data_IF_163475126810
#
_entry.id   IF_163475126810
#
_cell.length_a   1.000
_cell.length_b   1.000
_cell.length_c   1.000
_cell.angle_alpha   90.00
_cell.angle_beta   90.00
_cell.angle_gamma   90.00
#
_symmetry.space_group_name_H-M   'P 1'
#
loop_
_entity.id
_entity.type
_entity.pdbx_description
1 polymer ?
#
# COMPACT_ATOMS: atom_id res chain seq x y z
N UNK A 1 6.02 -12.53 -61.58
CA UNK A 1 5.84 -12.05 -60.29
C UNK A 1 4.82 -10.33 -60.61
N UNK A 2 3.43 -10.52 -60.25
CA UNK A 2 2.75 -9.53 -61.21
C UNK A 2 2.72 -8.71 -59.76
N UNK A 3 2.66 -7.31 -60.52
CA UNK A 3 2.92 -5.82 -59.90
C UNK A 3 1.61 -5.61 -60.19
N UNK A 4 1.13 -5.58 -58.38
CA UNK A 4 -0.19 -4.83 -58.51
C UNK A 4 -0.03 -3.60 -58.33
N UNK A 5 -0.71 -2.58 -59.24
CA UNK A 5 -0.82 -1.66 -58.84
C UNK A 5 -1.41 -0.69 -57.95
N UNK A 6 -1.90 -1.89 -56.85
CA UNK A 6 -2.41 -1.24 -54.92
C UNK A 6 -1.46 -0.28 -54.78
N UNK A 7 -1.92 1.02 -54.65
CA UNK A 7 -1.29 1.79 -53.40
C UNK A 7 -1.80 1.63 -52.07
N UNK A 8 -1.18 1.55 -51.37
CA UNK A 8 -1.80 0.94 -49.60
C UNK A 8 -1.24 2.07 -48.95
N UNK A 9 -2.13 2.81 -48.13
CA UNK A 9 -1.78 4.30 -47.14
C UNK A 9 -1.20 3.55 -45.85
N UNK A 10 -0.13 3.84 -45.54
CA UNK A 10 0.53 3.54 -44.17
C UNK A 10 1.86 4.63 -43.65
N UNK A 11 1.79 3.90 -42.55
CA UNK A 11 2.86 5.00 -41.66
C UNK A 11 4.17 4.48 -41.80
N UNK A 12 4.94 4.97 -41.90
CA UNK A 12 6.38 4.68 -41.98
C UNK A 12 6.96 4.35 -40.45
N UNK A 13 7.46 3.35 -40.19
CA UNK A 13 8.27 2.92 -38.43
C UNK A 13 9.20 3.53 -38.20
N UNK A 14 9.82 4.59 -39.37
CA UNK A 14 10.97 5.20 -38.56
C UNK A 14 10.86 6.54 -38.12
N UNK A 15 10.00 7.49 -39.57
CA UNK A 15 9.99 8.53 -39.39
C UNK A 15 8.30 9.02 -38.84
N UNK A 16 7.61 8.18 -39.01
CA UNK A 16 6.35 8.15 -38.82
C UNK A 16 5.42 9.25 -39.52
N UNK A 17 5.68 9.25 -40.75
CA UNK A 17 5.42 9.77 -41.41
C UNK A 17 3.92 9.01 -42.62
N UNK A 18 2.95 9.27 -43.29
CA UNK A 18 2.30 8.66 -43.61
C UNK A 18 2.82 8.66 -45.18
N UNK A 19 2.79 7.25 -45.91
CA UNK A 19 2.87 7.03 -47.15
C UNK A 19 2.30 5.79 -47.99
N UNK A 20 2.19 5.92 -49.03
CA UNK A 20 2.07 5.09 -50.33
C UNK A 20 2.67 3.58 -50.59
N UNK A 21 2.32 2.55 -49.90
CA UNK A 21 2.79 1.64 -50.14
C UNK A 21 2.56 0.64 -51.43
N UNK A 22 3.87 0.32 -52.25
CA UNK A 22 3.36 -0.62 -53.20
C UNK A 22 3.26 -2.26 -53.12
N UNK A 23 3.55 -2.67 -52.29
CA UNK A 23 3.43 -3.83 -51.29
C UNK A 23 3.10 -3.87 -49.89
N UNK A 24 2.37 -4.50 -49.57
CA UNK A 24 1.96 -5.21 -48.44
C UNK A 24 2.66 -5.50 -46.88
N UNK A 25 3.81 -5.71 -47.85
CA UNK A 25 5.32 -5.74 -46.63
C UNK A 25 6.22 -4.81 -46.95
N UNK A 26 5.67 -3.69 -47.24
CA UNK A 26 6.54 -2.27 -47.16
C UNK A 26 5.78 -1.68 -45.58
N UNK A 27 7.75 -1.45 -44.94
CA UNK A 27 7.51 -0.72 -43.71
C UNK A 27 7.61 0.55 -43.64
N UNK A 28 8.42 0.73 -44.65
CA UNK A 28 9.21 2.05 -44.52
C UNK A 28 8.86 2.70 -45.58
N UNK A 29 8.91 4.74 -45.60
CA UNK A 29 8.42 5.34 -46.73
C UNK A 29 9.69 5.49 -47.84
N UNK A 30 10.97 4.91 -47.32
CA UNK A 30 12.24 4.97 -48.63
C UNK A 30 13.46 4.11 -47.87
N UNK A 31 14.50 3.49 -48.75
CA UNK A 31 15.46 2.79 -48.68
C UNK A 31 16.22 3.68 -46.99
N UNK A 32 16.44 4.93 -47.61
CA UNK A 32 17.07 5.48 -46.44
C UNK A 32 16.23 5.79 -44.56
N UNK A 33 15.10 5.01 -44.89
CA UNK A 33 14.64 5.22 -43.44
C UNK A 33 14.81 3.59 -42.98
N UNK A 34 14.46 2.93 -43.60
CA UNK A 34 14.95 1.76 -43.70
C UNK A 34 16.38 1.18 -43.10
N UNK A 35 17.52 1.78 -43.57
CA UNK A 35 18.55 1.67 -43.47
C UNK A 35 18.98 1.99 -42.02
N UNK A 36 18.58 3.74 -41.60
CA UNK A 36 18.00 4.16 -39.88
C UNK A 36 18.09 3.22 -39.44
N UNK A 37 16.49 2.86 -39.34
CA UNK A 37 15.90 1.72 -38.75
C UNK A 37 16.73 0.71 -38.21
N UNK A 38 17.52 -0.35 -39.49
CA UNK A 38 18.06 -1.23 -39.18
C UNK A 38 19.56 -0.68 -38.72
N UNK A 39 20.24 0.41 -38.55
CA UNK A 39 21.44 1.42 -38.28
C UNK A 39 20.94 1.02 -36.62
N UNK A 40 20.11 1.76 -35.97
CA UNK A 40 19.57 1.78 -34.84
C UNK A 40 19.10 0.59 -33.94
N UNK A 41 18.43 -0.48 -34.77
CA UNK A 41 18.28 -1.91 -34.05
C UNK A 41 19.71 -2.66 -33.39
N UNK A 42 20.64 -2.33 -34.79
CA UNK A 42 21.98 -3.02 -34.67
C UNK A 42 22.90 -2.27 -33.46
N UNK A 43 22.85 -1.10 -33.20
CA UNK A 43 22.70 -0.32 -32.17
C UNK A 43 22.42 -0.58 -31.03
N UNK A 44 21.15 -1.02 -30.64
CA UNK A 44 20.33 -1.19 -29.54
C UNK A 44 20.31 -2.70 -28.96
N UNK A 45 21.17 -3.71 -30.01
CA UNK A 45 21.73 -5.09 -29.90
C UNK A 45 22.52 -5.58 -29.35
N UNK A 46 23.83 -4.55 -29.84
CA UNK A 46 25.34 -4.43 -29.55
C UNK A 46 25.14 -3.74 -27.94
N UNK A 47 24.40 -2.53 -27.42
CA UNK A 47 24.00 -2.27 -26.46
C UNK A 47 23.42 -3.02 -25.85
N UNK A 48 22.61 -3.74 -25.94
CA UNK A 48 22.27 -5.13 -24.85
C UNK A 48 23.13 -6.31 -24.72
N UNK A 49 23.33 -6.73 -25.59
CA UNK A 49 24.78 -7.70 -25.49
C UNK A 49 26.11 -7.46 -24.82
N UNK A 50 26.26 -5.63 -24.74
CA UNK A 50 27.47 -5.36 -23.54
C UNK A 50 26.58 -5.78 -22.50
N UNK A 51 26.05 -5.60 -22.12
CA UNK A 51 24.86 -5.43 -20.67
C UNK A 51 24.62 -6.23 -20.34
N UNK A 52 24.45 -7.42 -21.18
CA UNK A 52 24.55 -8.74 -20.87
C UNK A 52 25.66 -9.66 -20.54
N UNK A 53 27.00 -9.43 -21.19
CA UNK A 53 27.77 -9.42 -20.86
C UNK A 53 28.78 -9.18 -19.51
N UNK A 54 28.42 -7.66 -19.27
CA UNK A 54 28.74 -7.22 -17.84
C UNK A 54 27.82 -7.69 -17.25
N UNK A 55 26.65 -7.95 -16.96
CA UNK A 55 26.04 -8.81 -15.59
C UNK A 55 26.53 -9.80 -15.58
N UNK A 56 26.58 -10.98 -16.98
CA UNK A 56 27.17 -11.92 -16.90
C UNK A 56 28.92 -12.36 -16.33
N UNK A 57 29.70 -11.32 -16.29
CA UNK A 57 30.58 -11.25 -15.81
C UNK A 57 30.53 -10.82 -13.99
N UNK A 58 29.78 -9.85 -14.01
CA UNK A 58 29.56 -9.97 -12.19
C UNK A 58 28.65 -10.64 -11.63
N UNK A 59 27.81 -11.74 -12.29
CA UNK A 59 26.90 -12.38 -12.04
C UNK A 59 27.10 -13.18 -10.27
N UNK A 60 28.62 -13.91 -10.83
CA UNK A 60 28.90 -14.28 -9.52
C UNK A 60 28.82 -13.40 -8.31
N UNK A 61 29.33 -12.38 -8.53
CA UNK A 61 30.18 -11.09 -7.18
C UNK A 61 28.36 -11.07 -6.79
N UNK A 62 27.46 -10.67 -7.61
CA UNK A 62 26.61 -10.46 -7.35
C UNK A 62 25.54 -11.17 -6.28
N UNK A 63 25.79 -12.63 -6.78
CA UNK A 63 25.05 -13.79 -6.18
C UNK A 63 25.97 -13.84 -4.64
N UNK A 64 27.22 -13.34 -4.26
CA UNK A 64 27.88 -13.38 -2.77
C UNK A 64 27.42 -12.02 -2.64
N UNK A 65 26.94 -11.19 -2.64
CA UNK A 65 26.47 -10.07 -2.18
C UNK A 65 25.56 -9.88 -1.54
N UNK A 66 24.70 -10.90 -2.47
CA UNK A 66 23.32 -10.67 -1.94
C UNK A 66 22.85 -12.25 -0.84
N UNK A 67 24.07 -13.34 -0.63
CA UNK A 67 23.93 -13.93 0.19
C UNK A 67 24.43 -13.59 1.26
N UNK A 68 25.43 -12.31 1.47
CA UNK A 68 26.05 -11.93 2.85
C UNK A 68 25.03 -11.69 3.82
N UNK A 69 24.79 -11.52 5.31
CA UNK A 69 24.30 -11.90 6.35
C UNK A 69 24.63 -9.96 6.72
N UNK A 70 25.66 -9.19 6.19
CA UNK A 70 25.90 -7.89 6.74
C UNK A 70 26.72 -7.41 5.25
N UNK A 71 25.89 -6.24 5.16
CA UNK A 71 26.62 -5.35 3.91
C UNK A 71 26.85 -4.24 4.24
N UNK A 72 27.33 -3.61 3.37
CA UNK A 72 28.18 -2.33 3.29
C UNK A 72 27.25 -1.32 3.40
N UNK A 73 27.11 0.11 4.15
CA UNK A 73 25.79 0.93 4.30
C UNK A 73 25.87 1.34 2.62
N UNK A 74 27.09 1.06 1.72
CA UNK A 74 26.41 1.84 0.30
C UNK A 74 25.82 0.58 -0.63
N UNK A 75 25.77 -0.55 -0.01
CA UNK A 75 25.43 -1.95 -0.73
C UNK A 75 24.03 -2.10 -0.30
N UNK A 76 23.67 -1.53 0.93
CA UNK A 76 22.41 -1.27 1.51
C UNK A 76 21.50 -0.27 0.32
N UNK A 77 22.59 0.84 0.11
CA UNK A 77 21.36 1.82 -0.24
C UNK A 77 20.65 1.54 -1.87
N UNK A 78 21.88 0.52 -2.03
CA UNK A 78 21.52 0.05 -3.78
C UNK A 78 20.18 -0.61 -3.91
N UNK A 79 20.73 -1.70 -2.76
CA UNK A 79 19.40 -2.83 -2.56
C UNK A 79 18.51 -2.44 -1.98
N UNK A 80 18.46 -1.75 -1.04
CA UNK A 80 17.02 -1.30 -0.74
C UNK A 80 16.60 0.51 -0.52
N UNK A 81 17.31 1.11 -1.36
CA UNK A 81 16.62 2.25 -1.84
C UNK A 81 16.31 3.75 -1.11
N UNK A 82 17.18 3.56 0.60
CA UNK A 82 17.60 3.63 1.98
C UNK A 82 19.01 4.58 1.42
N UNK A 83 18.75 6.31 2.06
CA UNK A 83 20.00 7.16 1.66
C UNK A 83 20.98 6.37 2.98
N UNK A 84 21.93 6.96 2.71
CA UNK A 84 23.07 6.64 3.61
C UNK A 84 22.66 6.98 5.08
N UNK A 85 22.38 8.41 5.04
CA UNK A 85 22.16 9.36 5.97
C UNK A 85 21.03 8.61 7.12
N UNK A 86 19.70 8.23 6.25
CA UNK A 86 18.55 7.44 6.95
C UNK A 86 19.32 6.06 7.32
N UNK A 87 20.14 5.32 6.93
CA UNK A 87 20.94 4.32 7.75
C UNK A 87 21.29 3.98 8.67
N UNK A 88 22.17 5.64 8.55
CA UNK A 88 22.98 5.74 9.76
C UNK A 88 22.13 6.74 10.77
N UNK A 89 21.34 6.77 10.49
CA UNK A 89 20.45 7.21 11.75
C UNK A 89 19.31 6.44 12.32
N UNK A 90 19.32 5.37 11.61
CA UNK A 90 18.44 4.03 11.99
C UNK A 90 19.68 3.30 13.02
N UNK A 91 20.67 3.30 12.33
CA UNK A 91 21.73 2.91 13.62
C UNK A 91 21.77 3.35 14.68
N UNK A 92 22.03 4.72 14.75
CA UNK A 92 22.19 5.35 16.12
C UNK A 92 20.83 5.70 17.03
N UNK A 93 19.78 5.73 16.07
CA UNK A 93 18.35 5.12 16.76
C UNK A 93 18.45 3.47 17.47
N UNK A 94 19.06 2.61 17.24
CA UNK A 94 19.07 1.11 17.48
C UNK A 94 17.84 0.46 16.68
N UNK A 95 17.44 1.19 15.50
CA UNK A 95 16.30 0.65 14.56
C UNK A 95 16.59 -0.67 14.00
N UNK A 96 18.58 -0.45 13.88
CA UNK A 96 18.52 -1.64 12.60
C UNK A 96 20.33 -1.80 13.19
N UNK A 97 20.81 -2.84 13.71
CA UNK A 97 21.81 -3.38 14.27
C UNK A 97 23.03 -2.90 12.91
N UNK A 98 24.16 -2.38 13.64
CA UNK A 98 24.93 -1.57 12.74
C UNK A 98 26.94 -1.75 13.42
N UNK A 99 27.19 -2.93 12.84
CA UNK A 99 28.67 -2.54 13.42
C UNK A 99 29.59 -1.88 12.73
N UNK A 100 30.82 -1.30 13.57
CA UNK A 100 31.44 -0.43 12.97
C UNK A 100 33.02 -0.80 13.04
N UNK A 101 33.47 -1.63 11.76
CA UNK A 101 34.85 -2.17 11.56
C UNK A 101 35.95 -1.65 11.91
N UNK A 102 35.86 0.08 11.64
CA UNK A 102 36.71 0.87 11.69
C UNK A 102 36.71 2.56 10.46
N UNK A 103 37.18 3.36 10.19
CA UNK A 103 37.12 4.24 9.29
C UNK A 103 36.25 3.69 8.23
N UNK A 104 35.01 4.56 8.07
CA UNK A 104 34.10 4.32 6.82
C UNK A 104 33.61 2.97 6.37
N UNK A 105 33.68 2.04 7.51
CA UNK A 105 33.77 0.60 7.60
C UNK A 105 32.24 0.16 8.25
N UNK A 106 31.32 0.77 8.32
CA UNK A 106 29.98 0.22 8.87
C UNK A 106 28.88 -0.97 8.23
N UNK A 107 29.05 -1.83 9.19
CA UNK A 107 28.45 -3.06 8.35
C UNK A 107 26.87 -3.16 8.91
N UNK A 108 25.89 -3.26 8.53
CA UNK A 108 24.53 -3.56 8.61
C UNK A 108 24.28 -4.89 8.40
N UNK A 109 23.34 -6.00 9.61
CA UNK A 109 22.61 -6.63 9.23
C UNK A 109 21.34 -6.68 8.17
N UNK A 110 21.34 -7.32 7.52
CA UNK A 110 20.46 -7.53 6.04
C UNK A 110 18.89 -7.88 6.35
N UNK A 111 18.69 -8.81 7.48
CA UNK A 111 17.31 -9.04 8.09
C UNK A 111 16.83 -7.73 8.61
N UNK A 112 17.45 -6.99 9.21
CA UNK A 112 17.17 -5.90 10.12
C UNK A 112 16.34 -5.18 9.07
N UNK A 113 16.98 -4.88 7.95
CA UNK A 113 16.34 -3.73 6.66
C UNK A 113 14.93 -4.43 6.03
N UNK A 114 15.66 -6.46 5.71
CA UNK A 114 14.16 -6.77 5.14
C UNK A 114 13.15 -6.41 6.12
N UNK A 115 13.25 -6.56 7.40
CA UNK A 115 11.92 -6.69 8.49
C UNK A 115 11.10 -4.86 8.41
N UNK A 116 11.90 -3.98 7.94
CA UNK A 116 11.34 -2.49 7.56
C UNK A 116 10.55 -2.30 6.69
N UNK A 117 10.54 -3.73 6.06
CA UNK A 117 9.28 -3.76 4.34
C UNK A 117 8.21 -4.71 5.17
N UNK A 118 8.63 -5.43 5.43
CA UNK A 118 7.82 -6.46 6.09
C UNK A 118 6.66 -6.28 6.94
N UNK A 119 6.70 -5.36 7.75
CA UNK A 119 5.80 -4.78 9.54
C UNK A 119 4.79 -4.07 8.34
N UNK A 120 3.97 -4.33 7.43
CA UNK A 120 2.98 -3.52 6.79
C UNK A 120 2.52 -4.61 7.15
N UNK A 121 1.59 -4.46 8.83
CA UNK A 121 0.52 -4.80 9.09
C UNK A 121 -0.48 -3.90 8.72
N UNK A 122 -1.29 -4.30 7.80
CA UNK A 122 -2.47 -3.35 7.37
C UNK A 122 -2.77 -3.54 9.15
N UNK A 123 -3.57 -1.94 8.94
CA UNK A 123 -4.04 -1.94 10.49
C UNK A 123 -5.59 -2.75 10.44
N UNK A 124 -5.22 -3.80 11.85
CA UNK A 124 -6.67 -4.56 11.69
C UNK A 124 -7.45 -3.75 12.49
N UNK A 125 -8.81 -3.58 11.50
CA UNK A 125 -10.01 -3.24 11.78
C UNK A 125 -10.35 -2.89 12.96
N UNK A 126 -10.33 -2.01 13.89
CA UNK A 126 -10.40 -1.54 15.31
C UNK A 126 -11.70 -2.32 15.45
N UNK A 127 -12.23 -3.98 15.92
CA UNK A 127 -13.27 -4.09 16.23
C UNK A 127 -13.76 -3.09 17.49
N UNK A 128 -14.31 -2.10 16.93
CA UNK A 128 -15.54 -1.48 18.44
C UNK A 128 -16.02 -2.31 18.78
N UNK A 129 -16.16 -3.65 19.68
CA UNK A 129 -16.47 -4.75 20.38
C UNK A 129 -17.68 -3.66 21.34
N UNK A 130 -18.76 -3.35 20.35
CA UNK A 130 -20.36 -3.40 20.80
C UNK A 130 -20.64 -3.74 21.88
N UNK A 131 -20.44 -3.81 22.82
CA UNK A 131 -21.10 -4.73 24.17
C UNK A 131 -22.40 -4.55 23.82
N UNK A 132 -23.04 -5.81 23.61
CA UNK A 132 -24.52 -5.91 23.85
C UNK A 132 -24.96 -5.10 25.30
N UNK A 133 -26.13 -4.55 25.15
CA UNK A 133 -25.99 -4.12 26.69
C UNK A 133 -26.78 -4.99 27.32
N UNK A 134 -26.30 -5.09 28.52
CA UNK A 134 -26.73 -6.18 29.66
C UNK A 134 -28.46 -5.71 30.23
N UNK A 135 -29.29 -6.69 29.65
CA UNK A 135 -30.76 -6.37 30.53
C UNK A 135 -31.15 -7.54 31.63
N UNK A 136 -30.14 -7.57 32.22
CA UNK A 136 -30.18 -8.57 33.94
C UNK A 136 -30.94 -7.70 34.79
N UNK A 137 -31.96 -8.64 35.05
CA UNK A 137 -32.73 -8.46 36.53
C UNK A 137 -32.25 -7.40 37.76
N UNK A 138 -32.22 -6.16 37.67
CA UNK A 138 -31.22 -5.46 38.47
C UNK A 138 -30.32 -4.26 38.12
N UNK A 139 -30.16 -4.05 36.82
CA UNK A 139 -29.44 -3.15 36.38
C UNK A 139 -30.26 -2.46 35.18
N UNK A 140 -31.72 -2.34 35.43
CA UNK A 140 -32.49 -1.43 34.31
C UNK A 140 -33.38 -1.13 35.12
N UNK A 141 -33.77 0.18 34.71
CA UNK A 141 -34.96 0.96 35.50
C UNK A 141 -36.07 0.28 34.30
N UNK A 142 -37.67 0.54 35.04
CA UNK A 142 -38.76 0.51 34.63
C UNK A 142 -39.18 2.40 33.98
N UNK A 143 -39.44 2.46 33.15
CA UNK A 143 -40.29 3.91 32.56
C UNK A 143 -40.71 4.38 33.66
N UNK A 144 -41.37 3.70 34.66
CA UNK A 144 -42.06 4.64 35.69
C UNK A 144 -41.53 4.71 37.42
N UNK A 145 -40.36 4.00 36.96
CA UNK A 145 -39.06 4.08 38.02
C UNK A 145 -38.19 5.53 37.62
N UNK A 146 -38.01 5.32 36.17
CA UNK A 146 -37.02 6.57 35.94
C UNK A 146 -37.95 7.42 36.35
N UNK A 147 -39.39 7.95 36.08
CA UNK A 147 -40.49 9.22 36.25
C UNK A 147 -40.23 9.60 37.67
N UNK A 148 -40.37 8.64 38.42
CA UNK A 148 -40.13 8.53 39.87
C UNK A 148 -38.87 9.35 41.14
N UNK A 149 -38.30 8.61 39.66
CA UNK A 149 -36.67 9.38 40.55
C UNK A 149 -36.36 10.54 40.13
N UNK A 150 -37.05 10.89 38.71
CA UNK A 150 -35.90 12.48 38.33
C UNK A 150 -37.44 13.07 37.82
N UNK A 151 -38.14 12.87 38.80
CA UNK A 151 -39.49 13.86 38.41
C UNK A 151 -39.78 14.08 37.19
N UNK A 152 -39.52 13.18 36.04
CA UNK A 152 -39.75 13.54 34.90
C UNK A 152 -41.58 13.17 34.03
N UNK A 153 -41.73 13.46 33.64
CA UNK A 153 -43.18 13.37 33.11
C UNK A 153 -42.84 11.77 32.07
N UNK A 154 -43.91 10.82 32.10
CA UNK A 154 -43.41 9.56 31.63
C UNK A 154 -43.58 9.54 30.10
N UNK A 155 -44.01 10.48 29.01
CA UNK A 155 -43.57 10.96 27.51
C UNK A 155 -42.34 11.77 26.95
N UNK A 156 -41.92 12.65 28.42
CA UNK A 156 -40.82 13.41 28.42
C UNK A 156 -39.68 12.36 28.48
N UNK A 157 -39.81 11.16 29.10
CA UNK A 157 -38.79 10.14 29.48
C UNK A 157 -38.69 9.15 27.84
N UNK A 158 -39.96 8.88 27.24
CA UNK A 158 -39.95 7.85 26.01
C UNK A 158 -38.90 8.45 25.35
N UNK A 159 -39.73 10.11 24.83
CA UNK A 159 -38.86 10.86 24.24
C UNK A 159 -37.65 11.13 24.16
N UNK A 160 -36.79 11.02 25.19
CA UNK A 160 -35.19 11.12 25.59
C UNK A 160 -34.79 9.81 25.39
N UNK A 161 -35.65 8.92 25.35
CA UNK A 161 -35.02 7.63 24.97
C UNK A 161 -34.66 7.47 23.62
N UNK A 162 -35.70 7.63 23.02
CA UNK A 162 -35.51 7.71 21.35
C UNK A 162 -34.43 8.59 20.98
N UNK A 163 -34.42 9.71 21.26
CA UNK A 163 -33.65 11.03 20.82
C UNK A 163 -31.76 10.30 21.21
N UNK A 164 -31.53 9.78 22.14
CA UNK A 164 -30.24 9.08 22.43
C UNK A 164 -30.03 8.30 21.90
N UNK A 165 -31.14 6.79 21.49
CA UNK A 165 -30.98 5.71 20.77
C UNK A 165 -30.82 4.51 21.73
N UNK A 166 -31.08 4.74 23.10
CA UNK A 166 -30.88 4.67 24.03
C UNK A 166 -31.32 2.34 23.86
N UNK A 167 -30.89 1.23 23.89
CA UNK A 167 -31.39 0.19 23.65
C UNK A 167 -32.41 -0.30 24.78
N UNK A 168 -33.64 -0.35 24.33
CA UNK A 168 -34.89 -1.05 25.57
C UNK A 168 -35.57 -2.23 24.83
N UNK A 169 -35.73 -3.08 25.82
CA UNK A 169 -36.21 -4.21 25.94
C UNK A 169 -37.45 -4.31 26.66
N UNK A 170 -38.73 -4.57 26.27
CA UNK A 170 -39.84 -4.84 26.32
C UNK A 170 -40.63 -6.21 26.75
N UNK A 171 -40.66 -6.18 28.13
CA UNK A 171 -41.30 -7.74 28.82
C UNK A 171 -42.69 -7.29 29.44
N UNK A 172 -43.89 -8.02 28.97
CA UNK A 172 -45.48 -8.27 29.04
C UNK A 172 -45.74 -6.19 29.00
N UNK A 173 -45.94 -5.57 29.89
CA UNK A 173 -46.66 -4.22 30.14
C UNK A 173 -45.69 -3.21 30.39
N UNK A 174 -44.03 -3.54 30.65
CA UNK A 174 -42.98 -2.73 31.27
C UNK A 174 -42.15 -2.44 29.89
N UNK A 175 -41.82 -1.70 29.72
CA UNK A 175 -40.11 -1.14 28.96
C UNK A 175 -39.25 -0.98 29.86
N UNK A 176 -37.91 -1.80 29.89
CA UNK A 176 -36.80 -1.85 30.55
C UNK A 176 -35.69 -1.10 29.81
N UNK A 177 -34.98 -0.29 30.33
CA UNK A 177 -33.52 0.35 30.16
C UNK A 177 -32.51 0.55 30.64
N UNK A 178 -31.34 0.22 30.32
CA UNK A 178 -30.15 0.55 31.19
C UNK A 178 -30.03 1.39 32.23
N UNK A 179 -29.86 1.11 33.37
CA UNK A 179 -29.59 2.43 34.22
C UNK A 179 -28.45 3.02 34.29
N UNK A 180 -27.18 2.70 33.88
CA UNK A 180 -25.63 3.36 33.26
C UNK A 180 -26.00 4.39 32.17
N UNK A 181 -26.98 3.92 31.35
CA UNK A 181 -27.10 4.96 30.36
C UNK A 181 -28.24 6.15 30.75
N UNK A 182 -29.27 5.99 31.41
CA UNK A 182 -30.01 6.89 32.19
C UNK A 182 -29.75 7.68 33.09
N UNK A 183 -28.98 7.00 33.68
CA UNK A 183 -27.99 8.08 34.72
C UNK A 183 -27.21 9.21 34.27
N UNK A 184 -26.41 8.70 33.18
CA UNK A 184 -25.38 9.31 32.22
C UNK A 184 -26.21 10.55 31.81
N UNK A 185 -27.47 10.35 31.55
CA UNK A 185 -27.94 11.21 30.43
C UNK A 185 -28.95 12.47 31.23
N UNK A 186 -29.23 11.86 32.72
CA UNK A 186 -29.47 12.51 33.67
C UNK A 186 -28.66 13.50 34.71
N UNK A 187 -27.64 13.03 35.22
CA UNK A 187 -26.52 13.45 35.67
C UNK A 187 -25.87 14.77 35.31
N UNK A 188 -25.68 14.14 33.91
CA UNK A 188 -24.74 16.01 32.89
C UNK A 188 -25.68 16.97 32.94
N UNK A 189 -27.33 17.09 33.95
CA UNK A 189 -27.76 18.33 33.54
C UNK A 189 -27.63 18.85 35.35
#
# INVERSE_FOLDING_TARGET
>A
MGFSKLKIPRVCEHCSKPFEAKTVTSRFCSTSCNNKALKAKKKLEKEKLEKEILLQKYKNKIAEVQTREFISVAEATVMFGISKDTIHRYIKRGIITGTNLGTRLTRVKRSDLEALFSAVEMPEKKEIVVEKPNFEVGNCYTISEISSKFHADPGTVTNLIKRNKIPTKKVGSFVYVPKNLIDKIFDGK
#
